data_IF_754779204591
#
_entry.id   IF_754779204591
#
_cell.length_a   1.000
_cell.length_b   1.000
_cell.length_c   1.000
_cell.angle_alpha   90.00
_cell.angle_beta   90.00
_cell.angle_gamma   90.00
#
_symmetry.space_group_name_H-M   'P 1'
#
loop_
_entity.id
_entity.type
_entity.pdbx_description
1 polymer ?
#
# COMPACT_ATOMS: atom_id res chain seq x y z
N UNK A 1 -3.21 22.53 37.88
CA UNK A 1 -2.93 21.67 37.21
C UNK A 1 -2.60 22.90 35.82
N UNK A 2 -1.38 22.51 34.91
CA UNK A 2 -1.29 23.64 34.13
C UNK A 2 -2.75 23.11 32.78
N UNK A 3 -2.83 24.41 31.97
CA UNK A 3 -3.89 24.15 30.96
C UNK A 3 -2.87 24.04 29.67
N UNK A 4 -1.30 23.77 29.60
CA UNK A 4 -0.86 23.72 28.68
C UNK A 4 0.05 22.87 28.62
N UNK A 5 0.50 22.04 27.64
CA UNK A 5 1.36 20.95 27.23
C UNK A 5 2.72 21.63 27.57
N UNK A 6 4.08 21.40 27.07
CA UNK A 6 5.51 22.21 26.86
C UNK A 6 6.18 20.96 26.66
N UNK A 7 6.94 21.39 25.35
CA UNK A 7 7.80 20.68 24.71
C UNK A 7 9.44 21.63 24.76
N UNK A 8 10.47 20.88 25.39
CA UNK A 8 11.66 21.35 25.48
C UNK A 8 12.37 20.97 24.01
N UNK A 9 13.21 21.55 23.39
CA UNK A 9 13.95 21.07 22.32
C UNK A 9 15.44 21.27 22.69
N UNK A 10 15.88 20.14 21.94
CA UNK A 10 17.89 20.22 22.48
C UNK A 10 18.31 21.55 21.72
N UNK A 11 17.96 22.34 21.84
CA UNK A 11 18.64 23.70 21.50
C UNK A 11 18.13 24.77 22.24
N UNK A 12 17.83 24.43 23.18
CA UNK A 12 17.34 25.08 24.33
C UNK A 12 16.11 25.98 24.48
N UNK A 13 15.06 25.73 23.49
CA UNK A 13 14.13 26.36 23.18
C UNK A 13 12.40 25.79 23.57
N UNK A 14 12.14 26.57 24.88
CA UNK A 14 10.62 25.79 24.99
C UNK A 14 9.85 26.46 24.26
N UNK A 15 8.44 25.84 24.23
CA UNK A 15 7.40 25.43 23.08
C UNK A 15 6.00 25.11 24.07
N UNK A 16 5.11 25.42 23.80
CA UNK A 16 3.95 25.67 24.40
C UNK A 16 2.74 25.22 23.92
N UNK A 17 1.61 24.02 23.97
CA UNK A 17 0.69 24.23 22.82
C UNK A 17 -0.59 23.72 24.21
N UNK A 18 -1.78 24.39 23.94
CA UNK A 18 -3.28 24.57 25.05
C UNK A 18 -2.84 22.49 25.36
N UNK A 19 -3.56 22.05 25.80
CA UNK A 19 -3.83 20.47 26.13
C UNK A 19 -5.47 20.56 25.27
N UNK A 20 -5.95 21.38 25.06
CA UNK A 20 -7.27 21.22 24.18
C UNK A 20 -6.85 20.87 22.75
N UNK A 21 -5.72 21.72 22.44
CA UNK A 21 -5.24 21.45 21.01
C UNK A 21 -4.47 20.40 20.47
N UNK A 22 -4.41 19.88 19.50
CA UNK A 22 -4.06 18.75 18.57
C UNK A 22 -2.22 18.81 19.20
N UNK A 23 -1.79 18.29 19.96
CA UNK A 23 -0.40 18.30 20.15
C UNK A 23 0.62 17.99 18.81
N UNK A 24 0.24 16.95 17.81
CA UNK A 24 0.58 16.82 16.77
C UNK A 24 0.68 17.90 15.64
N UNK A 25 0.04 18.72 15.85
CA UNK A 25 -0.02 19.70 14.52
C UNK A 25 0.89 21.20 15.16
N UNK A 26 1.80 21.09 14.46
CA UNK A 26 2.97 22.45 14.59
C UNK A 26 2.98 23.56 15.25
N UNK A 27 1.51 24.08 14.34
CA UNK A 27 0.87 25.06 14.49
C UNK A 27 0.72 25.70 15.51
N UNK A 28 0.34 24.41 16.65
CA UNK A 28 -0.38 24.80 17.92
C UNK A 28 0.80 24.93 18.64
N UNK A 29 1.80 25.06 18.65
CA UNK A 29 3.12 25.03 19.31
C UNK A 29 3.65 26.20 19.22
N UNK A 30 3.82 27.26 20.42
CA UNK A 30 4.03 28.41 20.47
C UNK A 30 5.16 28.58 21.41
N UNK A 31 6.64 29.32 20.79
CA UNK A 31 7.68 29.63 21.39
C UNK A 31 7.72 30.67 22.74
N UNK A 32 8.18 29.83 23.81
CA UNK A 32 7.36 30.58 24.71
C UNK A 32 9.00 30.79 25.98
N UNK A 33 9.03 31.93 26.46
CA UNK A 33 10.04 32.19 27.54
C UNK A 33 9.95 32.10 28.77
N UNK A 34 8.44 31.69 28.89
CA UNK A 34 7.77 31.59 30.23
C UNK A 34 7.12 30.17 30.58
N UNK A 35 7.65 29.27 31.35
CA UNK A 35 7.17 27.98 31.81
C UNK A 35 6.93 27.94 33.34
N UNK A 36 6.12 27.17 34.00
CA UNK A 36 5.93 27.31 35.46
C UNK A 36 7.20 26.26 36.32
N UNK A 37 7.74 27.40 36.66
CA UNK A 37 8.66 26.66 38.04
C UNK A 37 9.58 25.47 37.70
N UNK A 38 10.02 25.59 36.82
CA UNK A 38 11.03 24.25 36.78
C UNK A 38 12.51 24.57 36.67
N UNK A 39 13.11 23.81 37.69
CA UNK A 39 14.69 24.28 37.47
C UNK A 39 15.14 23.76 36.58
N UNK A 40 16.11 23.90 35.61
CA UNK A 40 16.26 22.76 34.59
C UNK A 40 17.54 22.31 34.92
N UNK A 41 18.64 22.08 36.03
CA UNK A 41 19.78 21.72 36.71
C UNK A 41 18.85 20.25 37.55
N UNK A 42 18.02 20.41 37.96
CA UNK A 42 17.40 19.60 38.81
C UNK A 42 16.57 18.57 37.86
N UNK A 43 16.00 18.74 37.15
CA UNK A 43 15.35 17.50 36.01
C UNK A 43 15.79 17.58 35.16
N UNK A 44 16.87 17.84 34.27
CA UNK A 44 17.82 17.29 33.50
C UNK A 44 18.13 15.52 34.30
N UNK A 45 18.66 15.63 34.89
CA UNK A 45 19.21 14.95 36.31
C UNK A 45 18.20 14.07 36.00
N UNK A 46 17.02 14.47 36.65
CA UNK A 46 15.58 13.15 36.75
C UNK A 46 15.36 12.60 35.08
N UNK A 47 15.61 13.40 34.13
CA UNK A 47 15.37 13.07 32.40
C UNK A 47 16.51 12.02 32.65
N UNK A 48 17.64 12.20 33.27
CA UNK A 48 19.30 11.10 32.53
C UNK A 48 18.78 9.45 33.83
N UNK A 49 18.03 9.88 34.72
CA UNK A 49 17.50 8.69 36.17
C UNK A 49 16.72 8.07 34.85
N UNK A 50 15.60 8.11 33.82
CA UNK A 50 14.53 7.51 32.95
C UNK A 50 15.08 7.48 32.22
N UNK A 51 16.45 7.51 31.48
CA UNK A 51 16.94 7.36 30.36
C UNK A 51 16.63 5.44 29.74
N UNK A 52 17.34 4.79 30.62
CA UNK A 52 16.81 3.42 30.64
C UNK A 52 15.48 2.88 30.25
N UNK A 53 14.49 3.57 31.01
CA UNK A 53 13.15 3.75 31.19
C UNK A 53 12.49 4.04 29.65
N UNK A 54 12.88 5.41 29.21
CA UNK A 54 12.49 5.62 27.61
C UNK A 54 12.92 4.56 27.09
N UNK A 55 14.27 4.45 26.94
CA UNK A 55 14.47 3.03 26.43
C UNK A 55 14.04 2.00 26.34
N UNK A 56 13.51 1.32 27.03
CA UNK A 56 12.47 0.95 27.18
C UNK A 56 11.35 0.34 26.50
N UNK A 57 10.94 2.24 26.72
CA UNK A 57 9.07 2.65 26.02
C UNK A 57 9.24 2.39 24.25
N UNK A 58 8.61 1.08 24.03
CA UNK A 58 8.02 1.08 22.22
C UNK A 58 6.96 1.91 22.30
N UNK A 59 7.18 2.93 21.15
CA UNK A 59 6.12 3.69 20.72
C UNK A 59 5.20 2.45 20.29
N UNK A 60 3.74 3.04 20.69
CA UNK A 60 2.53 2.13 19.88
C UNK A 60 2.65 2.75 18.16
N UNK A 61 3.04 2.14 17.79
CA UNK A 61 2.92 1.97 16.10
C UNK A 61 4.20 1.26 15.27
N UNK A 62 4.11 1.07 14.06
CA UNK A 62 5.40 0.94 13.56
C UNK A 62 6.41 1.89 13.73
N UNK A 63 7.69 0.80 13.12
CA UNK A 63 9.06 1.91 13.65
C UNK A 63 9.24 2.75 12.82
N UNK A 64 8.63 2.94 11.47
CA UNK A 64 8.89 4.16 10.67
C UNK A 64 7.34 4.48 10.35
N UNK A 65 7.40 5.80 10.23
CA UNK A 65 6.26 6.45 9.73
C UNK A 65 5.74 6.43 8.06
N UNK A 66 7.02 6.05 7.42
CA UNK A 66 6.71 6.22 6.30
C UNK A 66 6.81 5.15 5.40
N UNK A 67 5.48 4.97 5.10
CA UNK A 67 4.87 3.56 4.86
C UNK A 67 4.90 3.21 3.05
N UNK A 68 5.64 2.09 2.87
CA UNK A 68 5.26 1.88 1.42
C UNK A 68 4.18 1.31 0.96
N UNK A 69 4.38 -0.65 1.67
CA UNK A 69 2.49 -1.36 1.55
C UNK A 69 2.49 -1.24 2.90
N UNK A 70 1.21 -1.92 3.15
CA UNK A 70 -0.12 -2.79 3.90
C UNK A 70 -0.61 -3.87 3.94
N UNK A 71 -0.59 -5.04 4.16
CA UNK A 71 -1.57 -6.10 3.89
C UNK A 71 -1.97 -6.21 5.17
N UNK A 72 -3.34 -6.34 4.95
CA UNK A 72 -4.48 -7.09 6.25
C UNK A 72 -4.65 -8.57 5.62
N UNK A 73 -4.03 -9.54 6.44
CA UNK A 73 -4.19 -11.39 6.34
C UNK A 73 -4.68 -11.83 7.95
N UNK A 74 -5.65 -12.86 7.33
CA UNK A 74 -5.83 -13.42 8.96
C UNK A 74 -5.72 -12.61 10.43
N UNK A 75 -6.48 -11.77 10.24
CA UNK A 75 -6.25 -10.58 11.63
C UNK A 75 -5.29 -10.02 11.51
N UNK A 76 -4.12 -10.01 10.94
CA UNK A 76 -3.18 -9.06 11.09
C UNK A 76 -2.52 -8.32 10.40
N UNK A 77 -2.27 -6.69 10.55
CA UNK A 77 -2.00 -6.09 9.51
C UNK A 77 -0.08 -5.96 10.03
N UNK A 78 0.35 -6.22 8.29
CA UNK A 78 1.75 -6.31 8.04
C UNK A 78 2.13 -4.84 7.19
N UNK A 79 3.42 -4.14 7.84
CA UNK A 79 3.41 -3.45 7.07
C UNK A 79 5.17 -3.20 6.37
N UNK A 80 5.71 -2.79 5.50
CA UNK A 80 7.09 -2.77 4.82
C UNK A 80 6.82 -1.21 4.59
N UNK A 81 8.60 -0.72 4.96
CA UNK A 81 8.99 0.77 4.54
C UNK A 81 10.01 0.95 3.55
N UNK A 82 9.83 2.05 2.05
CA UNK A 82 10.77 1.60 1.59
C UNK A 82 10.74 2.57 0.73
N UNK A 83 11.70 3.32 -0.07
CA UNK A 83 11.78 4.11 -0.93
C UNK A 83 12.37 3.70 -2.28
N UNK A 84 12.32 3.76 -3.56
CA UNK A 84 13.16 3.67 -5.05
C UNK A 84 14.25 4.46 -4.96
N UNK A 85 13.95 6.02 -4.13
CA UNK A 85 14.59 7.04 -4.91
C UNK A 85 15.81 7.50 -3.62
N UNK A 86 15.95 6.68 -2.27
CA UNK A 86 16.33 6.86 -1.52
C UNK A 86 16.73 5.28 -0.69
N UNK A 87 18.24 4.94 -0.27
CA UNK A 87 18.86 3.90 0.36
C UNK A 87 17.78 4.27 1.85
N UNK A 88 16.95 3.51 2.15
CA UNK A 88 16.75 3.36 3.72
C UNK A 88 16.86 1.88 4.70
N UNK A 89 17.12 1.27 5.49
CA UNK A 89 17.20 0.35 6.28
C UNK A 89 15.81 0.08 6.39
N UNK A 90 15.58 -1.29 5.99
CA UNK A 90 14.19 -1.47 5.32
C UNK A 90 13.27 -1.59 7.53
N UNK A 91 12.34 -1.66 7.40
CA UNK A 91 11.67 -2.22 8.85
C UNK A 91 10.47 -2.74 8.23
N UNK A 92 9.92 -3.80 8.55
CA UNK A 92 9.00 -4.69 8.19
C UNK A 92 8.24 -5.28 9.44
N UNK A 93 7.19 -4.66 9.66
CA UNK A 93 6.31 -4.23 11.17
C UNK A 93 5.07 -5.41 11.17
N UNK A 94 4.46 -5.95 11.64
CA UNK A 94 3.20 -6.70 11.97
C UNK A 94 2.80 -6.20 13.21
N UNK A 95 0.89 -5.69 13.13
CA UNK A 95 0.33 -5.23 14.51
C UNK A 95 -0.65 -6.44 14.93
N UNK A 96 -0.50 -7.28 15.82
CA UNK A 96 -1.14 -8.75 16.03
C UNK A 96 -1.74 -8.77 17.56
N UNK A 97 -2.87 -8.73 17.76
CA UNK A 97 -3.73 -8.35 18.87
C UNK A 97 -2.87 -7.28 20.14
N UNK A 98 -3.18 -6.59 18.89
CA UNK A 98 -3.15 -5.18 20.10
C UNK A 98 -1.50 -4.75 20.31
N UNK A 99 -0.39 -5.85 19.61
CA UNK A 99 0.81 -5.50 20.05
C UNK A 99 2.04 -5.10 18.69
N UNK A 100 2.42 -4.28 18.57
CA UNK A 100 3.12 -4.38 17.51
C UNK A 100 5.08 -5.83 17.47
N UNK A 101 5.17 -6.28 16.55
CA UNK A 101 6.54 -6.78 16.50
C UNK A 101 6.99 -6.76 15.00
N UNK A 102 8.43 -6.62 15.50
CA UNK A 102 9.12 -6.53 13.81
C UNK A 102 10.02 -8.07 14.44
N UNK A 103 9.94 -7.79 12.24
CA UNK A 103 10.62 -8.42 11.58
C UNK A 103 12.43 -8.34 12.19
N UNK A 104 12.82 -9.70 11.92
CA UNK A 104 14.68 -9.36 11.99
C UNK A 104 14.79 -8.06 10.84
N UNK A 105 15.64 -7.33 10.83
CA UNK A 105 16.04 -6.53 9.64
C UNK A 105 17.41 -6.10 9.71
N UNK A 106 17.76 -6.10 11.49
CA UNK A 106 19.61 -5.27 11.31
C UNK A 106 20.74 -5.90 11.71
N UNK A 107 20.47 -7.07 11.41
CA UNK A 107 21.39 -8.33 11.08
C UNK A 107 21.88 -8.83 9.93
N UNK A 108 20.81 -8.97 8.66
CA UNK A 108 20.75 -9.58 7.61
C UNK A 108 21.75 -8.95 6.69
N UNK A 109 22.71 -8.08 6.56
CA UNK A 109 23.72 -7.14 6.19
C UNK A 109 24.98 -8.08 6.77
N UNK A 110 24.78 -8.08 7.86
CA UNK A 110 26.60 -8.92 8.57
C UNK A 110 25.97 -10.20 7.95
N UNK A 111 24.99 -10.52 8.43
CA UNK A 111 24.73 -12.46 8.39
C UNK A 111 24.29 -12.80 6.31
N UNK A 112 23.94 -11.77 5.83
CA UNK A 112 24.66 -12.08 4.06
C UNK A 112 25.63 -11.75 3.69
N UNK A 113 26.44 -10.79 4.00
CA UNK A 113 27.68 -10.07 3.56
C UNK A 113 26.84 -8.95 2.18
N UNK A 114 25.80 -8.91 1.92
CA UNK A 114 24.94 -8.02 1.08
C UNK A 114 24.20 -6.69 1.71
N UNK A 115 24.12 -5.94 0.79
CA UNK A 115 23.05 -4.58 0.88
C UNK A 115 21.55 -5.42 1.33
N UNK A 116 21.09 -4.69 2.39
CA UNK A 116 19.51 -4.71 2.52
C UNK A 116 18.98 -3.82 2.96
N UNK A 117 18.19 -2.88 1.96
CA UNK A 117 17.72 -1.99 1.79
C UNK A 117 16.26 -2.10 1.01
N UNK A 118 15.15 -1.33 1.60
CA UNK A 118 13.97 -1.06 0.74
C UNK A 118 13.57 -2.15 0.71
N UNK A 119 12.19 -2.34 1.14
CA UNK A 119 10.94 -3.29 1.96
C UNK A 119 10.11 -2.69 0.94
N UNK A 120 9.55 -3.49 -0.49
CA UNK A 120 8.70 -2.90 -1.03
C UNK A 120 7.17 -3.45 -1.08
N UNK A 121 7.40 -4.32 -0.84
CA UNK A 121 6.41 -5.62 -0.47
C UNK A 121 6.54 -6.62 -0.16
N UNK A 122 5.44 -7.76 0.54
CA UNK A 122 5.49 -8.73 0.82
C UNK A 122 4.01 -9.73 0.89
N UNK A 123 4.16 -10.78 0.87
CA UNK A 123 3.35 -11.59 0.64
C UNK A 123 2.98 -13.02 2.07
N UNK A 124 2.35 -13.84 2.22
CA UNK A 124 2.29 -14.67 3.13
C UNK A 124 1.82 -15.88 2.66
N UNK A 125 2.62 -17.22 3.02
CA UNK A 125 2.43 -18.34 2.50
C UNK A 125 1.22 -18.72 3.01
N UNK A 126 -0.23 -18.85 1.26
CA UNK A 126 -1.15 -19.43 2.14
C UNK A 126 -1.45 -20.69 3.22
N UNK A 127 -0.60 -21.58 3.03
CA UNK A 127 -0.40 -22.92 3.82
C UNK A 127 -0.10 -22.45 5.11
N UNK A 128 0.76 -21.45 4.94
CA UNK A 128 2.21 -21.56 6.86
C UNK A 128 2.06 -19.66 6.59
N UNK A 129 1.06 -19.36 7.87
CA UNK A 129 0.97 -17.93 8.39
C UNK A 129 2.23 -17.64 8.84
N UNK A 130 3.32 -18.27 9.40
CA UNK A 130 4.28 -17.91 10.09
C UNK A 130 5.41 -17.87 8.65
N UNK A 131 5.13 -18.15 7.48
CA UNK A 131 6.10 -17.81 6.52
C UNK A 131 6.02 -16.67 5.42
N UNK A 132 6.60 -15.40 5.43
CA UNK A 132 6.51 -14.54 4.80
C UNK A 132 7.79 -14.21 3.73
N UNK A 133 7.28 -13.95 2.76
CA UNK A 133 8.44 -13.39 1.74
C UNK A 133 8.14 -11.67 1.83
N UNK A 134 9.16 -11.21 1.34
CA UNK A 134 9.51 -9.68 1.86
C UNK A 134 10.46 -9.12 0.30
N UNK A 135 9.59 -8.67 -0.42
CA UNK A 135 10.12 -8.34 -1.81
C UNK A 135 10.95 -7.18 -1.41
N UNK A 136 12.49 -6.54 -1.65
CA UNK A 136 13.58 -5.72 -1.69
C UNK A 136 14.07 -5.03 -2.73
N UNK A 137 14.83 -3.50 -2.83
CA UNK A 137 15.33 -3.41 -3.57
C UNK A 137 16.83 -4.08 -3.78
N UNK A 138 17.05 -5.05 -2.99
CA UNK A 138 18.41 -5.27 -3.05
C UNK A 138 17.91 -7.31 -3.56
N UNK A 139 16.44 -7.93 -3.25
CA UNK A 139 16.53 -9.39 -3.35
C UNK A 139 15.18 -9.76 -2.98
N UNK A 140 14.78 -10.60 -3.07
CA UNK A 140 13.93 -11.69 -2.28
C UNK A 140 14.32 -11.38 -0.78
N UNK A 141 13.29 -11.66 0.31
CA UNK A 141 13.83 -12.29 1.29
C UNK A 141 12.50 -13.11 2.34
N UNK A 142 13.56 -14.66 2.22
CA UNK A 142 12.02 -15.36 3.77
C UNK A 142 12.27 -15.18 4.87
N UNK A 143 11.08 -15.48 5.73
CA UNK A 143 10.94 -15.18 7.16
C UNK A 143 10.49 -16.35 7.59
N UNK A 144 10.57 -16.84 8.64
CA UNK A 144 9.66 -17.82 9.18
C UNK A 144 9.62 -17.44 10.84
N UNK A 145 8.33 -17.29 11.45
CA UNK A 145 8.46 -16.55 12.99
C UNK A 145 9.33 -15.65 13.40
N UNK A 146 9.20 -14.68 12.30
CA UNK A 146 9.92 -13.02 12.02
C UNK A 146 11.01 -13.29 12.65
N UNK A 147 11.82 -14.31 11.81
CA UNK A 147 13.46 -14.52 11.69
C UNK A 147 13.61 -14.61 10.75
N UNK A 148 14.82 -14.03 9.99
CA UNK A 148 15.55 -14.24 8.73
C UNK A 148 15.96 -15.83 8.68
N UNK A 149 15.29 -16.03 7.21
CA UNK A 149 15.95 -17.73 6.75
C UNK A 149 16.94 -17.20 5.73
N UNK A 150 16.53 -16.93 4.55
CA UNK A 150 17.37 -16.81 3.34
C UNK A 150 17.33 -15.54 2.91
N UNK A 151 17.92 -15.11 1.81
CA UNK A 151 17.63 -14.26 1.05
C UNK A 151 17.76 -14.88 -0.58
N UNK A 152 16.85 -14.26 -1.63
CA UNK A 152 17.40 -14.91 -2.92
C UNK A 152 17.41 -13.29 -3.94
N UNK A 153 18.33 -13.70 -4.34
CA UNK A 153 19.24 -12.25 -5.31
C UNK A 153 20.28 -13.09 -7.00
N UNK A 154 20.96 -12.05 -7.03
CA UNK A 154 21.41 -12.73 -8.92
C UNK A 154 22.71 -13.05 -8.26
N UNK A 155 22.85 -13.80 -7.36
CA UNK A 155 24.45 -14.09 -6.90
C UNK A 155 23.71 -16.29 -6.17
N UNK A 156 22.42 -16.07 -5.85
CA UNK A 156 22.32 -17.26 -5.48
C UNK A 156 20.85 -17.60 -5.88
N UNK A 157 20.16 -16.97 -7.25
CA UNK A 157 19.33 -17.64 -7.62
C UNK A 157 18.78 -16.96 -9.30
N UNK A 158 17.98 -17.05 -10.01
CA UNK A 158 17.85 -16.75 -11.51
C UNK A 158 17.28 -15.31 -11.67
N UNK A 159 16.81 -14.45 -10.28
CA UNK A 159 16.45 -13.13 -10.14
C UNK A 159 17.67 -12.33 -10.81
N UNK A 160 17.23 -11.67 -11.75
CA UNK A 160 18.30 -10.26 -12.23
C UNK A 160 18.64 -9.18 -11.75
N UNK A 161 20.02 -8.75 -12.07
CA UNK A 161 19.97 -7.30 -11.61
C UNK A 161 19.52 -5.93 -11.99
N UNK A 162 18.95 -5.09 -11.53
CA UNK A 162 18.37 -3.45 -12.33
C UNK A 162 19.33 -3.74 -13.30
N UNK A 163 18.72 -2.78 -14.18
CA UNK A 163 19.26 -1.98 -15.40
C UNK A 163 18.82 -0.54 -15.77
N UNK A 164 19.75 0.20 -16.27
CA UNK A 164 21.30 -0.04 -16.34
C UNK A 164 22.41 -0.25 -15.60
N UNK A 165 23.15 -1.15 -15.46
CA UNK A 165 24.26 -1.24 -14.49
C UNK A 165 25.29 0.19 -14.93
N UNK A 166 25.19 0.63 -15.41
CA UNK A 166 25.99 1.84 -16.03
C UNK A 166 25.26 3.21 -16.25
N UNK A 167 25.83 4.67 -15.21
CA UNK A 167 24.97 5.74 -15.86
C UNK A 167 25.42 6.18 -17.63
N UNK A 168 24.78 7.37 -17.59
CA UNK A 168 24.84 7.79 -18.95
C UNK A 168 26.27 8.69 -19.16
N UNK A 169 27.29 8.74 -18.17
CA UNK A 169 28.04 8.81 -18.34
C UNK A 169 29.35 8.07 -18.14
N UNK A 170 28.81 6.98 -18.86
CA UNK A 170 29.67 5.42 -18.55
C UNK A 170 30.42 5.00 -17.30
N UNK A 171 29.94 5.72 -15.90
CA UNK A 171 30.79 5.36 -14.77
C UNK A 171 29.80 3.83 -14.17
N UNK A 172 30.55 3.03 -14.00
CA UNK A 172 30.18 1.78 -13.52
C UNK A 172 29.45 2.27 -12.00
N UNK A 173 28.48 2.18 -11.46
CA UNK A 173 28.06 2.63 -10.40
C UNK A 173 27.93 1.20 -9.82
N UNK A 174 29.19 0.98 -9.23
CA UNK A 174 28.90 -0.74 -8.38
C UNK A 174 27.93 -0.88 -7.26
N UNK A 175 27.31 0.33 -6.69
CA UNK A 175 26.30 0.48 -6.17
C UNK A 175 24.65 -0.28 -6.66
N UNK A 176 24.78 -0.26 -7.85
CA UNK A 176 23.29 -0.36 -8.68
C UNK A 176 23.71 -2.22 -9.30
N UNK A 177 24.76 -2.93 -9.34
CA UNK A 177 25.12 -4.22 -9.35
C UNK A 177 24.52 -4.77 -8.04
N UNK A 178 24.25 -4.09 -6.78
CA UNK A 178 23.57 -5.27 -5.72
C UNK A 178 21.94 -5.04 -5.99
N UNK A 179 21.59 -4.30 -6.80
CA UNK A 179 19.84 -4.51 -6.81
C UNK A 179 19.41 -5.10 -7.89
N UNK A 180 18.85 -5.84 -7.07
CA UNK A 180 17.91 -7.19 -7.37
C UNK A 180 16.45 -6.43 -7.24
N UNK A 181 15.75 -6.18 -8.31
CA UNK A 181 14.73 -5.51 -7.17
C UNK A 181 13.67 -6.00 -7.65
N UNK A 182 12.61 -6.58 -6.10
CA UNK A 182 11.65 -7.49 -5.89
C UNK A 182 10.37 -6.48 -5.95
N UNK A 183 9.61 -5.94 -6.60
CA UNK A 183 8.86 -4.79 -6.40
C UNK A 183 7.05 -4.86 -6.37
N UNK A 184 6.74 -6.24 -6.66
CA UNK A 184 5.56 -6.96 -6.27
C UNK A 184 6.07 -8.97 -5.95
N UNK A 185 4.71 -9.05 -5.15
CA UNK A 185 4.53 -10.61 -4.96
C UNK A 185 3.01 -10.91 -4.56
N UNK A 186 2.98 -12.20 -4.69
CA UNK A 186 1.92 -12.67 -5.07
C UNK A 186 1.31 -14.10 -5.01
N UNK A 187 1.03 -14.89 -4.03
CA UNK A 187 0.87 -16.17 -3.65
C UNK A 187 -0.42 -16.62 -4.63
N UNK A 188 -0.68 -17.45 -5.41
CA UNK A 188 -1.60 -18.10 -6.09
C UNK A 188 -2.14 -19.51 -5.18
N UNK A 189 -3.47 -20.07 -5.66
CA UNK A 189 -4.36 -20.68 -4.39
C UNK A 189 -3.66 -21.81 -4.82
N UNK A 190 -2.86 -22.54 -5.36
CA UNK A 190 -1.52 -23.14 -5.80
C UNK A 190 -0.31 -23.22 -4.30
N UNK A 191 -0.06 -22.27 -3.98
CA UNK A 191 0.78 -21.88 -2.81
C UNK A 191 2.19 -21.58 -4.19
N UNK A 192 1.91 -21.35 -5.46
CA UNK A 192 2.84 -20.71 -6.20
C UNK A 192 3.10 -19.35 -5.87
N UNK A 193 4.22 -18.61 -5.25
CA UNK A 193 4.63 -17.25 -5.16
C UNK A 193 5.26 -16.92 -6.12
N UNK A 194 4.49 -16.07 -7.39
CA UNK A 194 4.54 -15.05 -8.05
C UNK A 194 5.59 -13.74 -8.00
N UNK A 195 6.90 -13.39 -8.37
CA UNK A 195 7.73 -12.73 -8.09
C UNK A 195 7.53 -11.18 -9.23
N UNK A 196 7.90 -10.12 -8.71
CA UNK A 196 7.79 -9.14 -9.85
C UNK A 196 8.97 -8.72 -9.56
N UNK A 197 10.29 -8.86 -10.80
CA UNK A 197 11.95 -8.82 -10.90
C UNK A 197 11.91 -7.87 -11.79
N UNK A 198 11.66 -6.04 -11.40
CA UNK A 198 12.02 -5.29 -12.04
C UNK A 198 13.22 -5.25 -12.65
N UNK A 199 13.12 -3.99 -13.51
CA UNK A 199 14.62 -3.75 -14.36
C UNK A 199 15.78 -4.99 -14.91
N UNK A 200 14.90 -6.02 -15.16
CA UNK A 200 15.58 -6.97 -15.65
C UNK A 200 16.39 -7.05 -16.70
N UNK A 201 17.70 -7.47 -17.25
CA UNK A 201 17.97 -7.24 -18.75
C UNK A 201 17.16 -8.19 -19.58
N UNK A 202 16.05 -9.65 -19.14
CA UNK A 202 15.39 -10.60 -19.92
C UNK A 202 14.18 -10.26 -19.10
N UNK A 203 13.10 -9.54 -20.13
CA UNK A 203 11.58 -9.87 -19.77
C UNK A 203 11.01 -11.16 -19.05
N UNK A 204 10.70 -11.46 -18.06
CA UNK A 204 10.53 -12.37 -17.55
C UNK A 204 9.55 -12.09 -16.17
N UNK A 205 8.36 -12.97 -16.12
CA UNK A 205 8.05 -13.27 -15.08
C UNK A 205 8.27 -14.67 -14.13
N UNK A 206 9.17 -13.89 -12.87
CA UNK A 206 9.72 -14.93 -11.82
C UNK A 206 8.49 -15.60 -10.94
N UNK A 207 8.86 -16.87 -10.48
CA UNK A 207 7.93 -17.85 -9.85
C UNK A 207 8.51 -19.26 -8.64
N UNK A 208 8.06 -19.12 -8.05
CA UNK A 208 8.44 -20.38 -7.08
C UNK A 208 7.22 -21.05 -6.43
N UNK A 209 7.57 -22.01 -7.05
CA UNK A 209 6.80 -23.36 -6.63
C UNK A 209 7.02 -23.50 -5.04
N UNK A 210 5.79 -23.97 -4.69
CA UNK A 210 5.61 -24.92 -2.74
C UNK A 210 6.94 -25.64 -2.82
N UNK A 211 7.62 -24.98 -2.34
CA UNK A 211 9.42 -25.33 -1.73
C UNK A 211 9.98 -25.87 -2.66
N UNK A 212 10.23 -24.82 -3.95
CA UNK A 212 10.76 -25.36 -5.00
C UNK A 212 11.84 -24.12 -5.34
N UNK A 213 12.96 -23.95 -6.12
CA UNK A 213 13.42 -22.82 -6.71
C UNK A 213 12.84 -21.67 -7.56
N UNK A 214 13.27 -20.51 -7.54
CA UNK A 214 12.62 -19.73 -8.32
C UNK A 214 12.89 -20.12 -9.99
N UNK A 215 11.81 -20.07 -10.52
CA UNK A 215 11.38 -20.45 -12.05
C UNK A 215 11.22 -18.61 -13.18
N UNK A 216 11.38 -18.87 -13.67
CA UNK A 216 11.06 -17.49 -15.18
C UNK A 216 10.55 -18.28 -16.23
N UNK A 217 9.52 -17.20 -16.68
CA UNK A 217 9.05 -17.65 -18.18
C UNK A 217 9.07 -16.00 -18.66
N UNK A 218 9.47 -16.68 -20.00
CA UNK A 218 10.09 -14.94 -20.43
C UNK A 218 9.09 -14.55 -21.97
N UNK A 219 8.50 -13.51 -21.75
CA UNK A 219 8.17 -12.98 -22.37
C UNK A 219 8.35 -11.00 -23.02
N UNK A 220 8.53 -11.51 -24.26
CA UNK A 220 9.11 -10.43 -24.90
C UNK A 220 8.54 -9.02 -24.99
N UNK A 221 6.82 -9.09 -25.18
CA UNK A 221 6.59 -8.07 -24.65
C UNK A 221 6.45 -7.30 -23.43
N UNK A 222 6.92 -7.88 -22.12
CA UNK A 222 7.47 -7.14 -21.06
C UNK A 222 9.02 -6.05 -21.38
N UNK A 223 9.44 -6.05 -21.92
CA UNK A 223 10.33 -5.37 -22.73
C UNK A 223 10.38 -4.04 -22.88
N UNK A 224 10.75 -2.88 -22.04
CA UNK A 224 10.72 -0.91 -22.30
C UNK A 224 11.53 -0.65 -23.82
N UNK A 225 9.98 -0.63 -24.42
CA UNK A 225 10.74 -0.36 -25.54
C UNK A 225 11.48 0.97 -25.63
N UNK A 226 12.81 0.36 -26.38
CA UNK A 226 13.69 1.51 -26.44
C UNK A 226 15.22 1.45 -25.57
N UNK A 227 14.90 0.30 -24.56
CA UNK A 227 15.33 0.66 -23.35
C UNK A 227 16.19 -1.08 -23.35
N UNK A 228 17.27 -0.97 -22.46
CA UNK A 228 18.02 -2.62 -22.80
C UNK A 228 17.36 -3.05 -21.51
N UNK A 229 16.16 -2.93 -20.96
CA UNK A 229 16.01 -3.80 -19.78
C UNK A 229 14.44 -4.03 -19.63
N UNK A 230 13.60 -4.65 -19.19
CA UNK A 230 11.81 -5.30 -18.96
C UNK A 230 11.60 -4.06 -18.45
N UNK A 231 10.22 -4.37 -17.80
CA UNK A 231 9.70 -3.48 -16.65
C UNK A 231 10.10 -2.88 -15.92
N UNK A 232 10.14 -1.60 -15.71
CA UNK A 232 11.03 -0.82 -14.04
C UNK A 232 10.70 -1.26 -13.17
N UNK A 233 8.90 -0.64 -13.13
CA UNK A 233 8.66 -0.49 -11.74
C UNK A 233 6.98 -1.58 -11.88
N UNK A 234 7.39 -3.06 -11.96
CA UNK A 234 6.17 -3.72 -11.59
C UNK A 234 5.60 -3.95 -10.38
N UNK A 235 4.07 -3.66 -10.76
CA UNK A 235 3.42 -2.87 -9.03
C UNK A 235 1.90 -3.73 -9.04
N UNK A 236 1.84 -3.70 -8.13
CA UNK A 236 0.14 -4.18 -7.53
C UNK A 236 -0.16 -5.81 -8.12
N UNK A 237 0.55 -6.23 -8.05
CA UNK A 237 0.56 -7.58 -8.28
C UNK A 237 -0.48 -8.65 -7.65
N UNK A 238 -1.57 -9.32 -8.84
CA UNK A 238 -2.61 -9.97 -8.28
C UNK A 238 -3.14 -11.06 -8.87
N UNK A 239 -3.56 -11.81 -8.20
CA UNK A 239 -4.42 -13.10 -8.85
C UNK A 239 -5.87 -12.83 -9.14
N UNK A 240 -6.40 -12.03 -10.35
CA UNK A 240 -8.02 -12.40 -10.01
C UNK A 240 -8.76 -13.56 -9.98
N UNK A 241 -9.99 -12.93 -9.66
CA UNK A 241 -11.63 -14.61 -9.41
C UNK A 241 -10.81 -15.48 -10.55
N UNK A 242 -10.68 -15.17 -11.86
CA UNK A 242 -10.46 -16.02 -12.90
C UNK A 242 -9.08 -16.53 -12.93
N UNK A 243 -8.71 -16.73 -11.89
CA UNK A 243 -6.98 -16.95 -12.17
C UNK A 243 -5.92 -16.50 -13.21
N UNK A 244 -6.17 -15.07 -13.40
CA UNK A 244 -5.74 -14.46 -14.12
C UNK A 244 -4.63 -13.53 -13.29
N UNK A 245 -3.24 -13.31 -13.51
CA UNK A 245 -1.88 -12.39 -12.61
C UNK A 245 -2.70 -11.00 -13.44
N UNK A 246 -2.57 -10.59 -12.71
CA UNK A 246 -2.43 -8.60 -12.78
C UNK A 246 -1.36 -8.13 -12.69
N UNK A 247 -0.66 -6.66 -12.99
CA UNK A 247 0.39 -6.11 -12.29
C UNK A 247 0.32 -4.84 -13.51
N UNK A 248 0.64 -3.73 -12.80
CA UNK A 248 1.01 -2.72 -13.62
C UNK A 248 2.65 -2.25 -14.12
N UNK A 249 2.43 -1.56 -14.77
CA UNK A 249 4.65 -1.04 -14.54
C UNK A 249 4.16 0.26 -14.49
N UNK A 250 4.33 1.00 -13.62
CA UNK A 250 4.23 2.22 -12.53
C UNK A 250 5.67 2.96 -12.89
N UNK A 251 6.04 2.77 -14.67
CA UNK A 251 6.92 4.11 -14.30
C UNK A 251 6.57 4.79 -15.86
N UNK A 252 7.04 5.84 -15.48
CA UNK A 252 7.24 7.02 -17.00
C UNK A 252 7.63 6.24 -18.15
N UNK A 253 8.63 5.58 -18.32
CA UNK A 253 9.15 5.05 -19.87
C UNK A 253 8.07 4.05 -20.57
N UNK A 254 7.40 3.17 -19.92
CA UNK A 254 6.36 2.53 -20.38
C UNK A 254 5.14 2.10 -19.13
N UNK A 255 4.51 3.18 -19.19
CA UNK A 255 2.96 2.95 -18.15
C UNK A 255 2.50 1.60 -18.80
N UNK A 256 2.10 0.61 -17.95
CA UNK A 256 1.26 -0.59 -18.47
C UNK A 256 0.35 -1.14 -17.62
N UNK A 257 -1.21 -1.42 -18.38
CA UNK A 257 -1.78 -2.65 -16.99
C UNK A 257 -0.93 -3.95 -18.11
N UNK A 258 -0.52 -4.95 -17.14
CA UNK A 258 -0.40 -6.32 -18.06
C UNK A 258 -1.75 -7.62 -17.15
N UNK A 259 -2.06 -8.41 -18.24
CA UNK A 259 -2.74 -9.47 -17.99
C UNK A 259 -1.73 -10.37 -18.62
N UNK A 260 -1.58 -11.57 -17.36
CA UNK A 260 -0.92 -12.86 -17.77
C UNK A 260 -1.91 -13.80 -17.17
N UNK A 261 -2.00 -14.47 -18.38
CA UNK A 261 -2.69 -15.99 -18.35
C UNK A 261 -2.03 -17.14 -17.79
N UNK A 262 -1.93 -17.27 -16.87
CA UNK A 262 -1.11 -18.48 -16.71
C UNK A 262 -1.03 -19.75 -17.09
N UNK A 263 -2.51 -19.95 -17.67
CA UNK A 263 -2.50 -21.31 -17.81
C UNK A 263 -2.21 -21.40 -18.96
N UNK A 264 -2.35 -20.68 -20.34
CA UNK A 264 -1.57 -20.55 -21.27
C UNK A 264 -0.06 -19.86 -21.48
N UNK A 265 0.22 -19.46 -20.73
CA UNK A 265 1.74 -18.89 -20.62
C UNK A 265 1.54 -17.76 -21.40
N UNK A 266 0.85 -16.76 -21.36
CA UNK A 266 0.49 -15.84 -22.56
C UNK A 266 0.46 -14.27 -21.92
N UNK A 267 1.39 -13.19 -22.23
CA UNK A 267 0.50 -11.86 -21.40
C UNK A 267 0.00 -11.40 -22.60
N UNK A 268 -0.58 -10.24 -22.61
CA UNK A 268 -1.02 -8.80 -22.78
C UNK A 268 -0.63 -7.23 -22.22
N UNK A 269 -0.19 -6.63 -22.95
CA UNK A 269 0.65 -5.19 -22.38
C UNK A 269 -0.58 -4.06 -22.57
N UNK A 270 -0.87 -3.46 -21.92
CA UNK A 270 -1.80 -2.47 -22.67
C UNK A 270 -1.14 -1.05 -22.44
N UNK A 271 -0.58 -0.45 -23.00
CA UNK A 271 0.32 0.84 -22.54
C UNK A 271 -0.34 2.14 -23.30
N UNK A 272 -1.86 1.75 -24.18
CA UNK A 272 -2.63 3.26 -24.66
C UNK A 272 -4.30 2.61 -23.77
N UNK A 273 -4.18 4.19 -22.87
CA UNK A 273 -5.38 4.56 -21.85
C UNK A 273 -6.36 5.02 -22.75
N UNK A 274 -7.43 4.16 -23.39
CA UNK A 274 -8.60 4.97 -23.81
C UNK A 274 -9.82 5.09 -23.38
N UNK A 275 -10.74 5.84 -23.35
CA UNK A 275 -12.14 5.51 -22.74
C UNK A 275 -13.04 5.42 -23.35
N UNK A 276 -13.79 4.60 -23.15
CA UNK A 276 -15.10 4.65 -23.73
C UNK A 276 -15.76 5.97 -24.66
N UNK A 277 -15.42 6.66 -24.87
CA UNK A 277 -15.72 7.74 -25.16
C UNK A 277 -14.24 8.32 -26.46
N UNK A 278 -13.52 7.27 -26.55
CA UNK A 278 -12.47 6.92 -27.49
C UNK A 278 -11.31 8.51 -27.31
N UNK A 279 -11.20 9.22 -26.34
CA UNK A 279 -10.53 10.10 -25.52
C UNK A 279 -9.45 8.86 -25.00
N UNK A 280 -8.05 9.42 -25.85
CA UNK A 280 -6.66 8.64 -26.01
C UNK A 280 -6.08 9.82 -24.66
N UNK A 281 -5.52 9.35 -23.31
CA UNK A 281 -4.64 9.88 -21.91
C UNK A 281 -3.21 9.82 -22.51
N UNK A 282 -2.79 10.96 -22.08
CA UNK A 282 -1.08 10.59 -21.57
C UNK A 282 -0.58 10.66 -20.47
N UNK A 283 -0.48 9.46 -19.80
CA UNK A 283 -0.37 9.47 -18.42
C UNK A 283 1.46 8.76 -18.10
N UNK A 284 1.40 9.11 -16.98
CA UNK A 284 2.98 8.44 -16.88
C UNK A 284 3.24 7.29 -15.39
N UNK A 285 2.06 7.22 -14.53
CA UNK A 285 2.22 6.38 -13.39
C UNK A 285 0.89 5.55 -13.60
N UNK A 286 0.96 4.26 -12.82
CA UNK A 286 -0.38 3.40 -12.81
C UNK A 286 -0.05 2.61 -11.65
N UNK A 287 -0.01 3.46 -10.38
CA UNK A 287 0.09 2.67 -9.30
C UNK A 287 -0.70 1.68 -8.57
N UNK A 288 -1.69 1.88 -9.18
CA UNK A 288 -3.04 1.05 -8.31
C UNK A 288 -3.78 -0.07 -9.01
N UNK A 289 -3.86 -1.34 -8.80
CA UNK A 289 -4.84 -2.22 -9.18
C UNK A 289 -5.77 -2.61 -8.29
N UNK A 290 -6.88 -2.81 -8.59
CA UNK A 290 -7.72 -4.10 -8.13
C UNK A 290 -8.97 -4.80 -8.58
N UNK A 291 -8.96 -5.94 -8.25
CA UNK A 291 -10.51 -6.53 -8.73
C UNK A 291 -11.81 -6.33 -7.50
N UNK A 292 -13.07 -5.99 -8.09
CA UNK A 292 -13.97 -5.23 -7.31
C UNK A 292 -15.09 -7.09 -7.25
N UNK A 293 -15.94 -7.12 -7.16
CA UNK A 293 -16.65 -8.43 -6.61
C UNK A 293 -17.53 -8.32 -7.76
N UNK A 294 -17.81 -7.66 -8.84
CA UNK A 294 -18.19 -7.97 -9.99
C UNK A 294 -16.87 -8.33 -10.99
N UNK A 295 -15.77 -8.74 -10.68
CA UNK A 295 -14.76 -9.35 -11.77
C UNK A 295 -14.17 -7.95 -12.67
N UNK A 296 -14.51 -6.59 -12.06
CA UNK A 296 -14.13 -5.99 -13.14
C UNK A 296 -12.77 -5.08 -12.24
N UNK A 297 -11.89 -4.91 -12.94
CA UNK A 297 -10.22 -4.44 -12.80
C UNK A 297 -10.65 -3.13 -13.20
N UNK A 298 -9.95 -2.16 -11.47
CA UNK A 298 -10.25 -1.16 -11.43
C UNK A 298 -8.77 -0.64 -11.64
N UNK A 299 -8.71 0.42 -12.07
CA UNK A 299 -7.11 0.94 -12.06
C UNK A 299 -6.54 2.57 -11.96
N UNK A 300 -6.15 2.48 -11.20
CA UNK A 300 -5.52 3.91 -10.73
C UNK A 300 -4.36 4.48 -11.46
N UNK A 301 -3.94 6.13 -12.26
CA UNK A 301 -3.76 6.63 -12.64
C UNK A 301 -3.38 7.93 -12.19
N UNK A 302 -2.04 8.92 -12.65
CA UNK A 302 -1.64 10.23 -12.09
C UNK A 302 -2.47 10.91 -13.03
N UNK A 303 -3.81 10.25 -14.06
CA UNK A 303 -4.92 11.54 -14.76
C UNK A 303 -6.32 10.80 -14.56
N UNK A 304 -6.17 10.26 -13.55
CA UNK A 304 -7.34 9.18 -13.08
C UNK A 304 -7.90 8.15 -12.81
N UNK A 305 -9.11 7.65 -12.35
CA UNK A 305 -9.36 6.46 -11.77
C UNK A 305 -9.77 5.91 -13.39
N UNK A 306 -9.80 3.98 -13.48
CA UNK A 306 -10.60 4.09 -14.69
C UNK A 306 -10.68 2.07 -14.38
N UNK A 307 -11.48 1.77 -15.27
CA UNK A 307 -12.30 0.54 -15.14
C UNK A 307 -12.25 -0.53 -16.30
N UNK A 308 -11.73 -1.43 -15.69
CA UNK A 308 -11.76 -2.83 -17.51
C UNK A 308 -12.85 -3.84 -17.17
N UNK A 309 -13.78 -3.69 -17.62
CA UNK A 309 -14.99 -4.15 -17.52
C UNK A 309 -14.67 -5.67 -17.61
N UNK A 310 -15.79 -6.72 -16.57
CA UNK A 310 -15.12 -7.76 -16.65
C UNK A 310 -15.63 -8.55 -18.07
N UNK A 311 -16.82 -7.84 -18.55
CA UNK A 311 -17.05 -8.28 -20.11
C UNK A 311 -15.92 -8.38 -21.06
N UNK A 312 -14.61 -7.11 -20.84
CA UNK A 312 -13.56 -6.45 -21.99
C UNK A 312 -13.14 -7.73 -21.34
N UNK A 313 -12.73 -8.13 -20.32
CA UNK A 313 -11.39 -9.26 -19.58
C UNK A 313 -11.40 -10.63 -20.09
N UNK A 314 -13.13 -11.30 -20.54
CA UNK A 314 -13.32 -12.14 -20.84
C UNK A 314 -13.45 -12.14 -22.39
N UNK A 315 -13.76 -10.98 -23.13
CA UNK A 315 -13.26 -11.06 -24.68
C UNK A 315 -12.04 -11.10 -25.42
N UNK A 316 -10.84 -11.51 -24.49
CA UNK A 316 -10.12 -11.86 -24.44
C UNK A 316 -9.31 -11.19 -25.94
N UNK A 317 -9.44 -9.85 -26.47
CA UNK A 317 -9.47 -9.39 -26.92
C UNK A 317 -7.96 -8.58 -26.79
N UNK A 318 -7.22 -8.05 -28.11
CA UNK A 318 -6.09 -7.51 -28.29
C UNK A 318 -5.79 -5.71 -27.98
N UNK A 319 -6.85 -5.46 -27.39
CA UNK A 319 -7.65 -3.81 -27.24
C UNK A 319 -8.67 -4.23 -26.13
N UNK A 320 -8.48 -3.15 -25.08
CA UNK A 320 -9.72 -2.85 -23.91
C UNK A 320 -9.59 -1.70 -23.73
N UNK A 321 -11.29 -1.40 -23.45
CA UNK A 321 -11.19 -0.25 -23.51
C UNK A 321 -11.26 0.38 -21.37
N UNK A 322 -11.07 1.09 -21.44
CA UNK A 322 -10.13 1.67 -19.80
C UNK A 322 -11.52 2.80 -19.60
N UNK A 323 -12.73 2.20 -18.89
CA UNK A 323 -13.94 2.35 -19.10
C UNK A 323 -13.65 3.79 -17.62
N UNK A 324 -14.00 5.05 -17.81
CA UNK A 324 -14.78 6.06 -16.75
C UNK A 324 -16.12 6.25 -16.47
N UNK A 325 -16.01 6.13 -15.12
CA UNK A 325 -17.61 6.35 -14.97
C UNK A 325 -17.95 7.78 -14.97
N UNK A 326 -19.07 7.77 -15.52
CA UNK A 326 -19.90 9.52 -15.71
C UNK A 326 -20.73 9.36 -14.48
N UNK A 327 -20.61 10.41 -13.71
CA UNK A 327 -21.22 10.91 -12.86
C UNK A 327 -22.20 12.49 -12.98
N UNK A 328 -23.80 12.57 -12.90
CA UNK A 328 -24.07 13.61 -12.66
C UNK A 328 -23.71 14.76 -12.15
N UNK A 329 -23.54 15.81 -12.95
CA UNK A 329 -23.65 17.40 -12.13
C UNK A 329 -23.75 17.78 -11.14
N UNK A 330 -25.61 17.48 -10.93
CA UNK A 330 -26.34 17.20 -10.37
C UNK A 330 -26.55 19.19 -10.16
N UNK A 331 -25.93 20.04 -10.85
CA UNK A 331 -26.32 21.69 -11.02
C UNK A 331 -27.55 22.19 -11.80
N UNK A 332 -27.71 21.34 -12.56
CA UNK A 332 -29.40 21.48 -13.13
C UNK A 332 -28.98 21.60 -14.85
N UNK A 333 -27.72 21.19 -14.94
CA UNK A 333 -27.48 21.00 -16.33
C UNK A 333 -27.49 19.74 -16.83
N UNK A 334 -27.50 18.85 -17.89
CA UNK A 334 -27.38 17.63 -18.02
C UNK A 334 -25.62 17.29 -18.28
N UNK A 335 -24.68 17.31 -17.72
CA UNK A 335 -23.72 17.62 -17.56
C UNK A 335 -23.03 16.37 -16.62
N UNK A 336 -21.70 15.72 -17.10
CA UNK A 336 -21.58 14.97 -16.29
C UNK A 336 -20.05 14.62 -16.24
N UNK A 337 -19.44 14.53 -15.32
CA UNK A 337 -17.61 14.74 -15.20
C UNK A 337 -17.46 12.74 -15.13
N UNK A 338 -16.37 12.87 -15.30
CA UNK A 338 -15.37 11.30 -14.98
C UNK A 338 -15.08 11.63 -13.43
N UNK A 339 -15.59 10.04 -12.65
CA UNK A 339 -15.16 9.96 -11.47
C UNK A 339 -14.02 10.34 -10.98
N UNK A 340 -13.24 11.07 -10.19
CA UNK A 340 -11.97 11.27 -9.87
C UNK A 340 -11.52 11.54 -11.21
N UNK A 341 -11.55 11.86 -12.05
CA UNK A 341 -11.13 12.30 -13.54
C UNK A 341 -9.86 13.35 -12.97
N UNK A 342 -8.69 13.19 -13.06
CA UNK A 342 -7.97 14.20 -12.94
C UNK A 342 -6.99 14.01 -11.88
N UNK A 343 -7.40 13.82 -11.08
CA UNK A 343 -7.00 13.11 -9.71
C UNK A 343 -5.77 11.97 -10.02
N UNK A 344 -4.66 11.98 -9.30
CA UNK A 344 -3.62 10.71 -8.89
C UNK A 344 -3.84 9.91 -8.24
N UNK A 345 -4.15 8.91 -8.55
CA UNK A 345 -4.79 7.80 -7.80
C UNK A 345 -3.62 7.12 -7.51
N UNK A 346 -3.59 6.69 -5.88
CA UNK A 346 -2.13 5.92 -5.51
C UNK A 346 -2.48 4.74 -5.19
N UNK A 347 -3.89 4.36 -4.55
CA UNK A 347 -3.81 3.18 -3.95
C UNK A 347 -5.80 2.76 -3.85
N UNK A 348 -6.02 1.29 -4.40
CA UNK A 348 -7.29 1.29 -4.74
C UNK A 348 -7.51 -0.29 -3.59
N UNK A 349 -9.10 -0.14 -2.69
CA UNK A 349 -9.11 -1.33 -2.08
C UNK A 349 -10.36 -1.34 -2.19
N UNK A 350 -11.34 -2.62 -2.12
CA UNK A 350 -12.57 -2.96 -2.76
C UNK A 350 -13.31 -3.90 -1.34
N UNK A 351 -13.97 -3.20 -0.72
CA UNK A 351 -14.51 -3.77 0.56
C UNK A 351 -15.73 -4.62 0.92
N UNK A 352 -16.77 -5.10 1.53
CA UNK A 352 -17.24 -6.47 1.49
C UNK A 352 -18.11 -6.23 1.01
N UNK A 353 -19.04 -4.67 1.09
CA UNK A 353 -20.25 -4.18 0.17
C UNK A 353 -19.76 -3.55 -0.98
N UNK A 354 -18.55 -4.30 -1.93
CA UNK A 354 -18.32 -3.90 -3.20
C UNK A 354 -17.92 -1.87 -3.14
N UNK A 355 -17.90 -1.33 -2.43
CA UNK A 355 -17.38 -0.13 -2.19
C UNK A 355 -15.74 0.14 -2.43
N UNK A 356 -15.73 1.33 -3.01
CA UNK A 356 -13.97 1.52 -3.67
C UNK A 356 -13.28 2.32 -2.43
N UNK A 357 -12.43 2.37 -1.95
CA UNK A 357 -12.03 3.01 -0.79
C UNK A 357 -10.28 3.30 -2.00
N UNK A 358 -10.49 4.86 -2.03
CA UNK A 358 -9.71 5.18 -2.66
C UNK A 358 -8.62 6.13 -2.34
N UNK A 359 -7.52 5.94 -2.38
CA UNK A 359 -5.96 6.77 -2.17
C UNK A 359 -5.42 7.58 -2.66
N UNK A 360 -5.46 8.32 -3.01
CA UNK A 360 -4.88 9.69 -3.42
C UNK A 360 -3.41 10.72 -3.39
N UNK A 361 -2.56 10.50 -4.32
CA UNK A 361 -1.11 11.74 -4.00
C UNK A 361 -1.94 13.03 -3.82
N UNK A 362 -2.65 13.38 -2.63
CA UNK A 362 -2.45 14.62 -2.46
C UNK A 362 -3.74 15.20 -2.35
N UNK A 363 -4.92 14.36 -2.36
CA UNK A 363 -6.43 14.69 -1.87
C UNK A 363 -7.24 13.72 -1.23
N UNK A 364 -6.12 12.96 -0.58
CA UNK A 364 -6.89 12.17 0.80
C UNK A 364 -7.08 11.26 -0.02
N UNK A 365 -8.37 10.68 0.81
CA UNK A 365 -9.49 9.30 0.68
C UNK A 365 -10.75 9.38 0.41
N UNK A 366 -11.22 8.62 -0.90
CA UNK A 366 -12.41 8.71 -1.16
C UNK A 366 -13.20 7.05 -0.81
N UNK A 367 -14.22 7.28 -0.32
CA UNK A 367 -15.28 6.14 -0.48
C UNK A 367 -16.20 6.70 -1.54
N UNK A 368 -16.73 5.86 -2.57
CA UNK A 368 -16.94 5.40 -3.67
C UNK A 368 -18.61 4.43 -3.23
N UNK A 369 -19.43 4.76 -3.92
CA UNK A 369 -20.33 3.53 -3.78
C UNK A 369 -20.18 2.47 -4.40
N UNK A 370 -20.86 1.12 -4.04
CA UNK A 370 -21.16 0.20 -5.10
C UNK A 370 -21.05 0.50 -6.48
N UNK A 371 -22.16 1.19 -6.88
CA UNK A 371 -22.96 1.40 -8.06
C UNK A 371 -21.90 2.45 -8.48
N UNK A 372 -20.84 2.94 -8.12
CA UNK A 372 -19.72 4.14 -8.21
C UNK A 372 -20.76 5.89 -8.86
N UNK A 373 -21.74 5.53 -8.31
CA UNK A 373 -22.42 7.13 -8.65
C UNK A 373 -22.77 8.05 -7.15
N UNK A 374 -22.33 7.79 -6.32
CA UNK A 374 -22.16 8.37 -4.84
C UNK A 374 -20.68 8.54 -4.47
N UNK A 375 -19.98 9.57 -3.77
CA UNK A 375 -19.10 9.52 -3.41
C UNK A 375 -19.87 9.84 -1.66
N UNK A 376 -19.66 9.16 -1.09
CA UNK A 376 -19.57 8.55 0.74
C UNK A 376 -19.13 9.47 1.36
N UNK A 377 -17.82 8.93 1.40
CA UNK A 377 -17.01 9.81 2.49
C UNK A 377 -15.45 10.32 1.42
N UNK A 378 -15.16 11.34 1.58
CA UNK A 378 -14.18 12.04 1.38
C UNK A 378 -13.56 12.62 2.72
N UNK A 379 -12.08 11.68 2.65
CA UNK A 379 -11.17 12.31 4.07
C UNK A 379 -10.07 12.90 3.55
N UNK A 380 -9.89 13.76 4.00
CA UNK A 380 -8.68 14.89 4.41
C UNK A 380 -7.67 15.06 5.62
N UNK A 381 -6.66 15.10 5.47
CA UNK A 381 -5.90 16.15 6.61
C UNK A 381 -6.71 17.05 7.25
N UNK A 382 -7.40 18.08 6.81
CA UNK A 382 -8.00 19.15 7.10
C UNK A 382 -10.12 18.96 7.34
N UNK A 383 -10.32 17.79 7.27
CA UNK A 383 -11.53 17.66 7.19
C UNK A 383 -11.66 16.20 8.45
N UNK A 384 -10.68 15.68 8.32
CA UNK A 384 -10.81 14.83 9.25
C UNK A 384 -9.33 14.20 10.43
N UNK A 385 -9.03 12.66 10.45
CA UNK A 385 -8.38 12.36 11.27
C UNK A 385 -7.07 12.19 10.58
N UNK A 386 -6.69 11.61 9.29
CA UNK A 386 -6.21 11.64 8.37
C UNK A 386 -4.61 12.51 8.92
N UNK A 387 -3.42 11.63 8.78
CA UNK A 387 -2.71 12.24 9.02
C UNK A 387 -1.56 12.95 7.65
N UNK A 388 -2.19 12.58 6.64
CA UNK A 388 -1.49 13.07 5.27
C UNK A 388 -2.45 12.97 3.76
N UNK A 389 -2.54 13.62 3.05
CA UNK A 389 -3.44 13.54 1.77
C UNK A 389 -2.53 12.80 0.74
N UNK A 390 -1.54 12.24 1.19
CA UNK A 390 -0.60 11.19 0.17
C UNK A 390 -0.81 9.84 0.85
N UNK A 391 -1.96 9.05 -0.06
CA UNK A 391 -2.42 7.82 0.76
C UNK A 391 -1.26 6.87 -0.34
N UNK A 392 -1.01 6.34 -0.06
CA UNK A 392 0.25 5.10 -0.93
C UNK A 392 -0.46 3.70 -0.59
N UNK A 393 -0.94 3.30 0.42
CA UNK A 393 -1.49 2.23 0.44
C UNK A 393 -2.85 1.78 1.41
N UNK A 394 -3.47 1.18 1.22
CA UNK A 394 -5.40 0.73 1.47
C UNK A 394 -5.06 -0.61 2.07
N UNK A 395 -5.40 -1.17 3.10
CA UNK A 395 -5.98 -2.68 3.67
C UNK A 395 -7.44 -2.66 4.34
N UNK A 396 -7.90 -3.31 4.32
CA UNK A 396 -9.25 -3.57 4.50
C UNK A 396 -8.97 -4.45 5.76
N UNK A 397 -9.69 -4.72 6.89
CA UNK A 397 -10.16 -5.77 7.99
C UNK A 397 -11.94 -5.96 7.29
N UNK A 398 -11.98 -7.11 6.50
CA UNK A 398 -13.20 -7.10 5.85
C UNK A 398 -14.29 -7.38 7.19
N UNK A 399 -13.22 -8.74 7.97
CA UNK A 399 -14.27 -9.20 9.35
C UNK A 399 -14.61 -8.44 10.46
N UNK A 400 -13.93 -6.70 10.72
CA UNK A 400 -14.35 -5.70 11.89
C UNK A 400 -15.18 -4.72 10.92
N UNK A 401 -14.34 -4.21 9.58
CA UNK A 401 -14.57 -3.68 8.60
C UNK A 401 -14.13 -2.16 9.44
N UNK A 402 -12.57 -2.34 9.40
CA UNK A 402 -11.15 -1.60 9.42
C UNK A 402 -10.82 -1.26 8.48
N UNK A 403 -10.68 0.03 8.05
CA UNK A 403 -9.85 0.62 7.00
C UNK A 403 -8.83 1.33 7.00
N UNK A 404 -7.79 0.48 6.85
CA UNK A 404 -6.27 1.41 7.37
C UNK A 404 -5.65 1.98 6.05
N UNK A 405 -5.16 2.97 6.27
CA UNK A 405 -4.46 3.91 5.29
C UNK A 405 -3.15 4.14 6.13
N UNK A 406 -2.11 3.62 4.95
CA UNK A 406 -0.99 3.81 4.84
C UNK A 406 -0.72 5.34 3.99
N UNK A 407 0.26 6.61 4.98
CA UNK A 407 0.62 7.49 4.59
C UNK A 407 2.10 7.38 4.05
N UNK A 408 2.66 8.45 3.55
CA UNK A 408 4.04 9.47 3.79
C UNK A 408 4.33 9.52 4.48
N UNK A 409 3.24 9.94 6.09
CA UNK A 409 3.59 10.46 7.34
C UNK A 409 3.38 9.27 8.09
N UNK A 410 2.47 8.12 8.26
CA UNK A 410 2.57 7.10 9.26
C UNK A 410 1.22 6.73 8.57
N UNK A 411 0.51 5.44 9.85
CA UNK A 411 -0.32 5.09 9.65
C UNK A 411 -1.73 6.07 10.56
N UNK A 412 -3.11 5.56 9.88
CA UNK A 412 -3.99 5.42 10.04
C UNK A 412 -4.99 4.70 10.16
N UNK A 413 -6.19 4.28 10.77
CA UNK A 413 -7.47 3.98 10.42
C UNK A 413 -8.73 4.50 10.44
N UNK A 414 -9.90 3.66 9.94
CA UNK A 414 -11.21 4.10 10.50
C UNK A 414 -11.88 2.94 10.27
N UNK A 415 -13.12 3.26 11.05
CA UNK A 415 -14.00 1.57 11.37
C UNK A 415 -15.17 2.26 10.33
N UNK A 416 -15.23 1.45 9.15
CA UNK A 416 -16.23 1.53 8.05
C UNK A 416 -17.66 0.74 9.05
N UNK A 417 -18.41 0.97 8.01
CA UNK A 417 -19.87 0.81 8.15
C UNK A 417 -20.14 -0.80 7.43
N UNK A 418 -18.88 -1.27 6.67
CA UNK A 418 -19.51 -2.26 6.23
C UNK A 418 -18.38 -3.17 6.49
N UNK A 419 -18.58 -4.77 6.97
CA UNK A 419 -18.14 -5.82 7.28
C UNK A 419 -18.46 -6.93 6.68
N UNK A 420 -17.97 -8.70 6.17
CA UNK A 420 -18.27 -9.49 5.67
C UNK A 420 -19.27 -10.43 6.56
N UNK A 421 -20.36 -10.33 5.60
CA UNK A 421 -21.56 -10.80 5.95
C UNK A 421 -20.65 -12.07 6.86
N UNK A 422 -21.83 -12.73 7.99
CA UNK A 422 -21.80 -13.82 8.34
C UNK A 422 -22.08 -15.72 7.43
N UNK A 423 -21.00 -16.62 7.28
CA UNK A 423 -21.62 -17.58 6.49
C UNK A 423 -22.93 -18.21 7.25
N UNK A 424 -23.23 -17.96 8.26
CA UNK A 424 -24.70 -18.25 8.81
C UNK A 424 -25.21 -17.22 9.96
N UNK A 425 -26.12 -16.68 9.93
CA UNK A 425 -26.88 -15.53 9.99
C UNK A 425 -27.44 -16.28 11.42
N UNK A 426 -26.99 -16.10 12.88
CA UNK A 426 -27.72 -16.72 14.51
C UNK A 426 -28.02 -15.38 14.84
N UNK A 427 -28.54 -15.29 15.96
CA UNK A 427 -28.92 -14.15 16.72
C UNK A 427 -27.81 -13.68 17.43
N UNK A 428 -26.14 -14.17 18.01
CA UNK A 428 -25.21 -13.75 18.25
C UNK A 428 -24.47 -12.78 17.36
N UNK A 429 -24.82 -12.79 16.06
CA UNK A 429 -23.93 -12.29 15.14
C UNK A 429 -25.10 -11.17 13.87
N UNK A 430 -25.96 -11.51 13.89
CA UNK A 430 -26.89 -10.41 13.49
C UNK A 430 -27.48 -9.87 14.45
N UNK A 431 -27.82 -8.62 14.29
CA UNK A 431 -28.09 -7.80 15.14
C UNK A 431 -28.29 -6.16 14.29
N UNK A 432 -28.79 -5.14 15.18
CA UNK A 432 -29.45 -3.65 14.68
C UNK A 432 -29.15 -3.12 15.85
N UNK A 433 -28.25 -1.67 15.65
CA UNK A 433 -28.01 -0.97 16.80
C UNK A 433 -28.83 0.38 16.09
N UNK A 434 -29.11 1.74 16.47
CA UNK A 434 -29.59 1.71 18.34
C UNK A 434 -30.31 0.44 18.15
N UNK A 435 -30.34 -0.18 19.42
CA UNK A 435 -31.42 -1.18 19.66
C UNK A 435 -31.32 -1.29 21.66
N UNK A 436 -33.00 -0.70 22.56
CA UNK A 436 -33.19 -0.27 21.65
C UNK A 436 -33.31 0.72 21.26
N UNK A 437 -34.32 1.31 19.97
CA UNK A 437 -34.18 2.75 19.60
C UNK A 437 -35.02 3.82 20.25
N UNK A 438 -34.32 4.84 20.45
CA UNK A 438 -35.44 6.04 21.70
C UNK A 438 -36.59 6.47 20.69
N UNK A 439 -37.21 7.05 21.41
CA UNK A 439 -38.66 7.56 20.96
C UNK A 439 -38.28 8.52 19.89
N UNK A 440 -37.54 8.68 19.85
CA UNK A 440 -37.58 10.30 18.68
C UNK A 440 -36.05 10.07 18.27
N UNK A 441 -35.56 8.99 17.82
CA UNK A 441 -34.67 8.83 17.20
C UNK A 441 -34.70 9.09 15.70
N UNK A 442 -34.00 10.20 14.89
CA UNK A 442 -34.13 10.32 13.70
C UNK A 442 -32.99 9.59 13.09
N UNK A 443 -31.95 9.14 13.41
CA UNK A 443 -31.27 8.33 12.53
C UNK A 443 -31.08 7.26 12.30
N UNK A 444 -30.02 6.69 11.60
CA UNK A 444 -30.35 5.53 10.32
C UNK A 444 -29.87 4.10 11.35
N UNK A 445 -30.74 2.94 10.70
CA UNK A 445 -30.68 1.76 12.21
C UNK A 445 -29.94 1.02 11.16
N UNK A 446 -28.68 0.94 11.74
CA UNK A 446 -27.62 0.02 11.23
C UNK A 446 -27.94 -1.84 11.45
N UNK A 447 -27.60 -2.67 10.70
CA UNK A 447 -27.99 -3.75 10.84
C UNK A 447 -26.59 -4.76 10.46
N UNK A 448 -25.73 -5.04 11.43
CA UNK A 448 -24.53 -5.96 11.23
C UNK A 448 -25.26 -7.29 11.20
N UNK A 449 -23.90 -8.08 10.09
CA UNK A 449 -24.07 -9.52 10.03
C UNK A 449 -24.83 -9.96 8.75
N UNK A 450 -25.51 -9.14 8.12
CA UNK A 450 -26.46 -9.34 6.98
C UNK A 450 -25.16 -9.72 5.35
#
# INVERSE_FOLDING_TARGET
GSTDLYLYSTNGNVYKCAKTSNPLDKSNWQLTTSWPGISFSEDLTAWNENIELVKTLKPGGPENNNLKNTLWHNGKLYITSGYLSKETTPTICVFDNDEWKSFETKTIAEKTGHKFVNAMCLDIDPRDENHVFVGCQTGLYEYRDFAFVKEYNRHNSILQTAQPIEDKAGNSEELKKDYTEVTSLTYDNSGTLWIANSYGKQPTICYMPAGGDIKAFTHQNLMTKGHPFSMALMNGMMIDSRGLLWFTNNNWTMPALVKYDIGNNTTKVYTTLVNQDNTVYEYYNMPAIAEDKEGNIWVGTDVGLFCVTAASVNDNTDNITFTQIKVPRNDGTNFADYLLGGLSIGSIAIDSANRKWIGTSGNGVYLISSDNMEEIHHFTADNSMLISDNVVSISIDEETGNVFFGTDKGLCSYHSDSSKAFDEMTKDNVYAYPNPVEPHYTGLITIVGL
#
